data_IF_909924891684
#
_entry.id   IF_909924891684
#
_cell.length_a   1.000
_cell.length_b   1.000
_cell.length_c   1.000
_cell.angle_alpha   90.00
_cell.angle_beta   90.00
_cell.angle_gamma   90.00
#
_symmetry.space_group_name_H-M   'P 1'
#
loop_
_entity.id
_entity.type
_entity.pdbx_description
1 polymer ?
#
# COMPACT_ATOMS: atom_id res chain seq x y z
N UNK A 1 -34.34 -4.48 -25.16
CA UNK A 1 -35.26 -5.58 -25.52
C UNK A 1 -34.48 -6.42 -26.33
N UNK A 2 -33.97 -6.24 -27.05
CA UNK A 2 -32.36 -7.18 -27.81
C UNK A 2 -32.36 -8.02 -27.33
N UNK A 3 -31.59 -7.91 -26.32
CA UNK A 3 -30.80 -8.72 -25.01
C UNK A 3 -32.22 -9.63 -24.67
N UNK A 4 -32.97 -9.19 -24.38
CA UNK A 4 -34.49 -10.00 -23.71
C UNK A 4 -34.90 -11.22 -24.72
N UNK A 5 -34.66 -11.21 -25.71
CA UNK A 5 -35.09 -11.84 -26.94
C UNK A 5 -34.12 -13.14 -27.36
N UNK A 6 -32.96 -12.34 -27.00
CA UNK A 6 -31.61 -13.26 -26.98
C UNK A 6 -31.68 -14.28 -26.18
N UNK A 7 -31.99 -13.84 -24.66
CA UNK A 7 -31.97 -14.97 -23.74
C UNK A 7 -32.91 -15.88 -23.84
N UNK A 8 -34.54 -15.37 -24.45
CA UNK A 8 -35.43 -16.44 -24.74
C UNK A 8 -35.23 -17.52 -25.42
N UNK A 9 -34.78 -17.50 -26.81
CA UNK A 9 -33.81 -17.94 -28.14
C UNK A 9 -33.08 -18.85 -27.50
N UNK A 10 -32.18 -18.15 -26.57
CA UNK A 10 -31.26 -19.44 -25.99
C UNK A 10 -32.04 -20.36 -25.08
N UNK A 11 -32.91 -20.09 -24.38
CA UNK A 11 -33.25 -21.02 -23.28
C UNK A 11 -34.05 -21.53 -24.14
N UNK A 12 -34.71 -21.38 -25.43
CA UNK A 12 -35.40 -22.10 -26.40
C UNK A 12 -34.19 -23.26 -27.52
N UNK A 13 -33.25 -22.77 -27.31
CA UNK A 13 -32.67 -23.68 -28.17
C UNK A 13 -32.02 -24.27 -27.03
N UNK A 14 -31.92 -24.11 -25.46
CA UNK A 14 -31.32 -25.34 -24.79
C UNK A 14 -32.23 -26.17 -24.65
N UNK A 15 -33.35 -25.86 -24.62
CA UNK A 15 -34.46 -27.17 -24.12
C UNK A 15 -34.93 -27.72 -25.64
N UNK A 16 -34.28 -27.63 -26.76
CA UNK A 16 -33.91 -28.57 -27.63
C UNK A 16 -33.03 -29.36 -27.76
N UNK A 17 -31.76 -29.01 -27.17
CA UNK A 17 -30.32 -29.39 -27.52
C UNK A 17 -30.28 -30.49 -26.01
N UNK A 18 -31.09 -30.11 -25.19
CA UNK A 18 -31.04 -31.21 -23.63
C UNK A 18 -32.23 -32.51 -24.01
N UNK A 19 -32.66 -32.60 -25.75
CA UNK A 19 -33.25 -33.81 -25.76
C UNK A 19 -32.84 -34.67 -27.01
N UNK A 20 -31.34 -33.98 -27.15
CA UNK A 20 -30.38 -35.07 -27.99
C UNK A 20 -29.09 -34.99 -27.13
N UNK A 21 -28.56 -36.83 -26.85
CA UNK A 21 -27.62 -37.17 -26.55
C UNK A 21 -26.26 -36.30 -27.13
N UNK A 22 -25.41 -35.80 -26.12
CA UNK A 22 -24.06 -35.17 -26.58
C UNK A 22 -24.33 -33.99 -27.44
N UNK A 23 -25.12 -33.38 -27.23
CA UNK A 23 -25.03 -32.13 -28.23
C UNK A 23 -25.25 -30.87 -26.98
N UNK A 24 -25.60 -31.43 -25.70
CA UNK A 24 -25.70 -30.23 -24.45
C UNK A 24 -23.95 -30.39 -24.62
N UNK A 25 -23.19 -30.85 -24.17
CA UNK A 25 -21.97 -30.91 -24.20
C UNK A 25 -21.08 -30.34 -25.60
N UNK A 26 -21.47 -30.28 -26.53
CA UNK A 26 -20.84 -29.53 -27.81
C UNK A 26 -21.50 -28.25 -27.55
N UNK A 27 -22.74 -27.83 -27.06
CA UNK A 27 -22.61 -25.95 -26.66
C UNK A 27 -22.12 -25.67 -25.26
N UNK A 28 -21.84 -26.23 -24.32
CA UNK A 28 -20.60 -26.01 -23.40
C UNK A 28 -19.35 -25.93 -24.16
N UNK A 29 -18.90 -26.41 -24.70
CA UNK A 29 -17.71 -25.94 -25.41
C UNK A 29 -17.63 -24.97 -26.23
N UNK A 30 -18.99 -24.68 -26.93
CA UNK A 30 -19.31 -23.59 -27.86
C UNK A 30 -19.07 -22.24 -26.64
N UNK A 31 -20.19 -22.56 -25.91
CA UNK A 31 -20.33 -21.25 -25.22
C UNK A 31 -18.80 -20.95 -23.69
N UNK A 32 -18.33 -22.00 -23.86
CA UNK A 32 -17.23 -21.76 -23.18
C UNK A 32 -16.08 -21.28 -24.05
N UNK A 33 -15.60 -21.25 -25.29
CA UNK A 33 -14.76 -21.19 -26.54
C UNK A 33 -15.51 -19.61 -26.25
N UNK A 34 -16.99 -18.88 -26.61
CA UNK A 34 -17.05 -17.93 -26.87
C UNK A 34 -16.78 -17.03 -25.76
N UNK A 35 -17.28 -17.10 -24.38
CA UNK A 35 -16.91 -16.56 -23.57
C UNK A 35 -14.77 -16.25 -23.00
N UNK A 36 -14.44 -17.25 -23.52
CA UNK A 36 -13.02 -16.82 -23.86
C UNK A 36 -12.85 -15.96 -24.64
N UNK A 37 -12.88 -15.89 -25.92
CA UNK A 37 -12.76 -14.85 -26.82
C UNK A 37 -13.19 -13.34 -26.53
N UNK A 38 -14.81 -13.73 -26.27
CA UNK A 38 -15.31 -12.18 -25.46
C UNK A 38 -14.03 -11.55 -24.49
N UNK A 39 -13.86 -12.27 -23.24
CA UNK A 39 -13.09 -12.00 -22.03
C UNK A 39 -11.74 -11.63 -22.74
N UNK A 40 -11.00 -12.03 -23.99
CA UNK A 40 -9.44 -11.74 -24.20
C UNK A 40 -9.78 -10.03 -25.18
N UNK A 41 -10.66 -10.21 -25.40
CA UNK A 41 -11.16 -8.75 -26.62
C UNK A 41 -11.51 -7.85 -26.01
N UNK A 42 -12.07 -8.13 -24.94
CA UNK A 42 -12.60 -6.98 -23.92
C UNK A 42 -11.36 -6.50 -23.20
N UNK A 43 -10.42 -7.35 -22.50
CA UNK A 43 -9.30 -7.12 -22.16
C UNK A 43 -7.81 -6.09 -23.09
N UNK A 44 -8.11 -6.73 -24.57
CA UNK A 44 -7.13 -6.21 -25.71
C UNK A 44 -7.97 -4.53 -25.65
N UNK A 45 -8.70 -4.44 -25.75
CA UNK A 45 -9.28 -3.52 -26.06
C UNK A 45 -8.84 -1.57 -25.16
N UNK A 46 -8.92 -2.73 -23.66
CA UNK A 46 -8.19 -1.61 -23.00
C UNK A 46 -7.00 -1.92 -22.61
N UNK A 47 -5.88 -2.41 -23.33
CA UNK A 47 -4.48 -3.30 -22.84
C UNK A 47 -3.71 -2.09 -22.58
N UNK A 48 -4.11 -0.71 -23.49
CA UNK A 48 -3.01 0.01 -23.17
C UNK A 48 -3.30 0.85 -22.28
N UNK A 49 -4.38 1.58 -21.23
CA UNK A 49 -4.98 1.83 -20.72
C UNK A 49 -4.92 1.06 -18.98
N UNK A 50 -5.20 -0.11 -19.06
CA UNK A 50 -5.52 -0.94 -17.94
C UNK A 50 -4.15 -1.08 -17.59
N UNK A 51 -2.86 -0.97 -18.33
CA UNK A 51 -2.06 -1.75 -17.30
C UNK A 51 -1.51 -0.63 -15.48
N UNK A 52 -1.99 0.76 -16.01
CA UNK A 52 -1.78 1.99 -15.28
C UNK A 52 -3.06 2.18 -14.29
N UNK A 53 -4.22 1.83 -14.42
CA UNK A 53 -5.47 1.55 -14.02
C UNK A 53 -6.19 0.27 -13.70
N UNK A 54 -5.93 -0.57 -12.17
CA UNK A 54 -6.25 -1.08 -12.21
C UNK A 54 -7.87 -1.28 -12.01
N UNK A 55 -8.39 -0.37 -11.67
CA UNK A 55 -9.80 0.00 -11.55
C UNK A 55 -10.75 -0.30 -12.63
N UNK A 56 -10.31 0.18 -13.83
CA UNK A 56 -10.41 0.01 -14.97
C UNK A 56 -10.66 -1.46 -15.58
N UNK A 57 -9.60 -2.53 -15.12
CA UNK A 57 -9.28 -3.70 -15.34
C UNK A 57 -10.11 -4.73 -14.53
N UNK A 58 -9.94 -4.44 -13.66
CA UNK A 58 -11.07 -5.01 -12.37
C UNK A 58 -12.56 -5.25 -13.45
N UNK A 59 -12.90 -4.12 -13.17
CA UNK A 59 -14.61 -3.94 -13.73
C UNK A 59 -14.75 -3.82 -15.35
N UNK A 60 -13.60 -4.38 -15.67
CA UNK A 60 -14.05 -4.76 -17.34
C UNK A 60 -14.18 -6.21 -17.11
N UNK A 61 -13.40 -7.09 -16.05
CA UNK A 61 -13.49 -8.17 -16.02
C UNK A 61 -14.92 -8.93 -15.20
N UNK A 62 -15.44 -7.67 -14.30
CA UNK A 62 -17.03 -8.10 -13.75
C UNK A 62 -17.31 -7.93 -14.04
N UNK A 63 -17.84 -6.77 -15.61
CA UNK A 63 -18.74 -6.62 -16.38
C UNK A 63 -18.90 -8.01 -17.27
N UNK A 64 -17.83 -8.48 -17.83
CA UNK A 64 -17.76 -9.87 -18.47
C UNK A 64 -18.59 -11.05 -17.56
N UNK A 65 -17.92 -11.35 -16.56
CA UNK A 65 -18.47 -12.31 -15.38
C UNK A 65 -19.42 -12.04 -14.96
N UNK A 66 -20.16 -10.72 -14.89
CA UNK A 66 -22.02 -10.89 -14.74
C UNK A 66 -22.46 -10.86 -15.80
N UNK A 67 -22.14 -10.53 -16.82
CA UNK A 67 -22.91 -10.78 -18.16
C UNK A 67 -23.24 -11.92 -18.50
N UNK A 68 -22.15 -12.83 -18.55
CA UNK A 68 -22.27 -14.28 -18.97
C UNK A 68 -22.65 -14.84 -17.53
N UNK A 69 -22.82 -14.68 -16.17
CA UNK A 69 -23.75 -15.32 -15.33
C UNK A 69 -25.26 -15.31 -15.31
N UNK A 70 -25.66 -14.30 -15.63
CA UNK A 70 -26.81 -13.72 -16.00
C UNK A 70 -26.92 -14.52 -16.75
N UNK A 71 -26.87 -14.62 -18.40
CA UNK A 71 -27.10 -15.54 -19.13
C UNK A 71 -27.40 -17.30 -18.58
N UNK A 72 -26.30 -17.65 -18.18
CA UNK A 72 -25.83 -19.19 -17.86
C UNK A 72 -27.02 -19.49 -16.52
N UNK A 73 -27.37 -18.39 -15.29
CA UNK A 73 -28.95 -18.68 -14.75
C UNK A 73 -30.07 -18.40 -15.58
N UNK A 74 -30.36 -17.56 -16.09
CA UNK A 74 -31.35 -17.43 -17.38
C UNK A 74 -31.79 -18.39 -17.84
N UNK A 75 -31.24 -18.63 -19.25
CA UNK A 75 -31.18 -18.91 -20.41
C UNK A 75 -30.82 -20.74 -20.35
N UNK A 76 -29.65 -21.01 -18.93
CA UNK A 76 -29.23 -22.05 -18.96
C UNK A 76 -29.95 -22.83 -17.61
N UNK A 77 -30.84 -22.31 -16.89
CA UNK A 77 -31.27 -22.33 -15.32
C UNK A 77 -30.14 -22.95 -14.48
N UNK A 78 -29.41 -22.14 -15.01
CA UNK A 78 -27.68 -22.87 -13.67
C UNK A 78 -27.66 -24.09 -13.86
N UNK A 79 -27.43 -24.77 -14.86
CA UNK A 79 -27.07 -26.25 -15.20
C UNK A 79 -25.34 -26.14 -14.77
N UNK A 80 -25.23 -27.33 -13.96
CA UNK A 80 -24.07 -27.52 -13.23
C UNK A 80 -22.67 -27.04 -14.39
N UNK A 81 -23.11 -28.12 -15.23
CA UNK A 81 -22.23 -27.61 -16.93
C UNK A 81 -21.61 -26.87 -17.59
N UNK A 82 -22.67 -25.94 -17.74
CA UNK A 82 -22.39 -24.70 -17.83
C UNK A 82 -21.70 -23.70 -17.12
N UNK A 83 -22.39 -23.59 -15.92
CA UNK A 83 -21.38 -22.62 -15.04
C UNK A 83 -19.86 -23.50 -14.84
N UNK A 84 -19.56 -25.16 -14.85
CA UNK A 84 -18.11 -25.05 -14.79
C UNK A 84 -17.76 -24.96 -16.37
N UNK A 85 -18.81 -24.72 -17.13
CA UNK A 85 -17.85 -24.22 -18.66
C UNK A 85 -17.35 -22.40 -18.10
N UNK A 86 -18.34 -21.28 -17.83
CA UNK A 86 -17.98 -20.35 -17.37
C UNK A 86 -17.10 -20.03 -16.72
N UNK A 87 -16.76 -20.90 -15.58
CA UNK A 87 -15.72 -20.66 -14.57
C UNK A 87 -14.54 -21.23 -15.02
N UNK A 88 -14.03 -22.20 -16.16
CA UNK A 88 -13.13 -22.73 -16.83
C UNK A 88 -12.64 -21.43 -17.68
N UNK A 89 -13.50 -21.02 -18.66
CA UNK A 89 -13.65 -19.51 -19.19
C UNK A 89 -12.61 -18.42 -18.86
N UNK A 90 -13.59 -18.00 -17.83
CA UNK A 90 -13.05 -17.42 -16.80
C UNK A 90 -11.92 -17.57 -16.14
N UNK A 91 -11.67 -18.38 -15.20
CA UNK A 91 -9.91 -18.93 -15.18
C UNK A 91 -8.86 -18.76 -16.60
N UNK A 92 -9.49 -19.00 -17.34
CA UNK A 92 -8.55 -19.43 -18.57
C UNK A 92 -7.94 -17.30 -18.90
N UNK A 93 -8.87 -17.18 -19.42
CA UNK A 93 -8.60 -15.64 -19.66
C UNK A 93 -8.28 -14.29 -18.78
N UNK A 94 -8.65 -14.44 -17.21
CA UNK A 94 -8.12 -13.77 -15.63
C UNK A 94 -6.92 -13.93 -16.37
N UNK A 95 -5.86 -15.55 -15.92
CA UNK A 95 -4.74 -16.33 -16.13
C UNK A 95 -4.11 -15.15 -17.73
N UNK A 96 -4.60 -15.61 -18.32
CA UNK A 96 -4.16 -15.54 -19.77
C UNK A 96 -5.12 -14.28 -20.71
N UNK A 97 -3.96 -13.46 -21.13
CA UNK A 97 -4.77 -12.21 -21.74
C UNK A 97 -3.66 -11.27 -22.44
N UNK A 98 -3.98 -9.95 -22.67
CA UNK A 98 -3.37 -9.64 -23.51
C UNK A 98 -2.22 -8.74 -22.61
N UNK A 99 -2.43 -8.15 -21.42
CA UNK A 99 -1.63 -7.84 -20.05
C UNK A 99 -1.22 -8.63 -19.74
N UNK A 100 -1.51 -10.00 -18.97
CA UNK A 100 -0.14 -10.44 -19.03
C UNK A 100 0.81 -11.10 -20.14
N UNK A 101 0.71 -11.30 -21.13
CA UNK A 101 1.40 -12.08 -22.40
C UNK A 101 2.11 -10.26 -22.71
N UNK A 102 1.94 -9.03 -22.51
CA UNK A 102 2.82 -7.87 -23.23
C UNK A 102 3.63 -7.88 -21.80
N UNK A 103 3.53 -8.63 -20.51
CA UNK A 103 5.04 -8.08 -19.55
C UNK A 103 5.25 -9.39 -19.44
N UNK A 104 5.26 -10.55 -20.22
CA UNK A 104 5.66 -11.89 -19.94
C UNK A 104 5.21 -12.09 -18.42
N UNK A 105 4.20 -12.01 -17.73
CA UNK A 105 3.78 -12.23 -16.70
C UNK A 105 2.81 -12.59 -16.05
N UNK A 106 2.24 -13.57 -16.20
CA UNK A 106 0.70 -14.11 -15.69
C UNK A 106 0.68 -13.77 -14.19
N UNK A 107 1.49 -13.09 -13.36
CA UNK A 107 1.37 -12.87 -11.99
C UNK A 107 0.53 -11.54 -12.02
N UNK A 108 0.25 -10.57 -13.39
CA UNK A 108 -0.13 -9.19 -13.39
C UNK A 108 -1.32 -9.10 -12.75
N UNK A 109 -2.39 -10.45 -13.37
CA UNK A 109 -4.09 -9.83 -12.81
C UNK A 109 -3.83 -9.94 -11.32
N UNK A 110 -2.83 -10.74 -11.06
CA UNK A 110 -2.76 -10.85 -9.11
C UNK A 110 -2.31 -9.77 -8.68
N UNK A 111 -1.38 -9.10 -9.12
CA UNK A 111 -0.68 -7.41 -8.61
C UNK A 111 -2.03 -6.52 -8.84
N UNK A 112 -2.64 -6.60 -9.75
CA UNK A 112 -3.64 -5.66 -10.35
C UNK A 112 -5.30 -5.88 -9.49
N UNK A 113 -5.21 -7.21 -9.08
CA UNK A 113 -6.27 -7.08 -8.15
C UNK A 113 -5.98 -6.51 -6.60
N UNK A 114 -4.91 -6.67 -6.02
CA UNK A 114 -4.05 -6.87 -5.05
C UNK A 114 -4.01 -4.63 -5.03
N UNK A 115 -3.81 -4.01 -6.57
CA UNK A 115 -3.50 -2.84 -6.28
C UNK A 115 -4.96 -2.31 -6.21
N UNK A 116 -6.33 -3.00 -6.87
CA UNK A 116 -7.80 -2.22 -6.84
C UNK A 116 -7.80 -2.20 -5.16
N UNK A 117 -8.12 -3.68 -4.65
CA UNK A 117 -8.22 -3.60 -3.50
C UNK A 117 -7.46 -2.10 -2.56
N UNK A 118 -6.19 -2.25 -2.69
CA UNK A 118 -5.57 -0.73 -1.84
C UNK A 118 -6.28 0.46 -1.81
N UNK A 119 -6.53 0.88 -3.36
CA UNK A 119 -7.21 1.95 -3.80
C UNK A 119 -8.46 1.93 -3.00
N UNK A 120 -9.05 1.09 -2.93
CA UNK A 120 -10.69 0.99 -2.34
C UNK A 120 -10.22 1.59 -0.81
N UNK A 121 -9.35 0.76 -0.30
CA UNK A 121 -9.44 0.74 1.43
C UNK A 121 -8.46 2.08 1.86
N UNK A 122 -7.95 2.68 1.12
CA UNK A 122 -7.25 4.21 1.25
C UNK A 122 -8.18 5.75 1.33
N UNK A 123 -7.23 6.31 2.68
CA UNK A 123 -8.10 7.75 3.04
C UNK A 123 -8.22 8.56 1.61
N UNK A 124 -9.16 8.63 1.35
CA UNK A 124 -9.85 10.15 0.68
C UNK A 124 -9.99 9.21 -0.98
N UNK A 125 -10.51 7.56 -0.77
CA UNK A 125 -11.48 7.42 -1.92
C UNK A 125 -12.51 7.17 -1.55
N UNK A 126 -13.13 7.75 -0.45
CA UNK A 126 -14.86 7.47 0.33
C UNK A 126 -15.82 8.40 -0.42
N UNK A 127 -15.65 8.04 -1.76
CA UNK A 127 -16.93 8.67 -2.54
C UNK A 127 -18.25 7.34 -2.89
N UNK A 128 -17.67 6.31 -2.20
CA UNK A 128 -18.33 5.08 -2.45
C UNK A 128 -18.84 4.81 -1.28
N UNK A 129 -20.20 4.82 -1.33
CA UNK A 129 -21.46 4.96 -0.02
C UNK A 129 -20.83 3.39 1.10
N UNK A 130 -21.06 3.19 1.98
CA UNK A 130 -20.83 1.91 2.97
C UNK A 130 -21.66 0.55 2.31
N UNK A 131 -22.83 0.73 1.99
CA UNK A 131 -22.65 -0.58 1.47
C UNK A 131 -22.97 -0.75 -0.22
N UNK A 132 -22.27 0.32 -1.18
CA UNK A 132 -21.57 -0.51 -2.18
C UNK A 132 -20.11 -0.76 -1.71
N UNK A 133 -19.33 -0.34 -0.75
CA UNK A 133 -18.28 -1.17 -0.43
C UNK A 133 -18.00 -2.59 -0.59
N UNK A 134 -19.00 -3.14 0.50
CA UNK A 134 -19.42 -4.85 0.45
C UNK A 134 -19.91 -5.26 -0.46
N UNK A 135 -20.45 -4.63 -1.31
CA UNK A 135 -20.76 -5.51 -2.50
C UNK A 135 -19.30 -5.56 -3.44
N UNK A 136 -18.56 -4.62 -3.30
CA UNK A 136 -17.59 -4.30 -4.15
C UNK A 136 -16.35 -5.51 -3.56
N UNK A 137 -16.36 -6.41 -2.54
CA UNK A 137 -15.41 -6.60 -1.74
C UNK A 137 -16.05 -8.27 -2.46
N UNK A 138 -17.19 -8.37 -1.86
CA UNK A 138 -18.02 -9.62 -3.25
C UNK A 138 -17.32 -9.72 -4.57
N UNK A 139 -17.43 -8.80 -4.67
CA UNK A 139 -16.98 -8.58 -6.63
C UNK A 139 -15.67 -9.05 -6.65
N UNK A 140 -14.93 -8.68 -5.70
CA UNK A 140 -13.42 -9.03 -6.07
C UNK A 140 -12.79 -10.12 -5.24
N UNK A 141 -13.79 -10.93 -4.44
CA UNK A 141 -13.75 -12.39 -4.34
C UNK A 141 -14.20 -13.57 -5.14
N UNK A 142 -14.79 -13.12 -5.93
CA UNK A 142 -15.25 -13.50 -7.30
C UNK A 142 -14.31 -13.91 -8.13
N UNK A 143 -13.50 -12.48 -8.10
CA UNK A 143 -12.46 -12.34 -9.20
C UNK A 143 -11.13 -13.22 -8.99
N UNK A 144 -11.16 -13.11 -7.44
CA UNK A 144 -9.75 -14.09 -6.50
C UNK A 144 -10.03 -15.21 -7.13
N UNK A 145 -11.43 -15.67 -7.05
CA UNK A 145 -11.47 -17.09 -6.88
C UNK A 145 -11.07 -18.05 -8.21
N UNK A 146 -11.06 -16.72 -9.24
CA UNK A 146 -10.45 -17.48 -10.84
C UNK A 146 -8.56 -17.60 -11.05
N UNK A 147 -8.17 -16.46 -9.54
CA UNK A 147 -6.56 -16.25 -9.88
C UNK A 147 -5.87 -17.27 -9.17
N UNK A 148 -5.32 -18.27 -10.59
CA UNK A 148 -4.48 -19.36 -9.84
C UNK A 148 -3.35 -18.98 -8.81
N UNK A 149 -2.51 -18.10 -9.48
CA UNK A 149 -1.30 -17.55 -8.56
C UNK A 149 -1.58 -16.64 -7.17
N UNK A 150 -2.54 -17.39 -6.34
CA UNK A 150 -2.96 -17.11 -5.29
C UNK A 150 -2.33 -16.41 -4.15
N UNK A 151 -1.53 -17.04 -4.13
CA UNK A 151 0.26 -16.55 -2.90
C UNK A 151 0.89 -15.15 -3.58
N UNK A 152 0.98 -14.84 -4.92
CA UNK A 152 1.34 -13.48 -5.47
C UNK A 152 0.72 -12.73 -5.20
N UNK A 153 -0.94 -13.02 -5.20
CA UNK A 153 -2.07 -11.63 -4.99
C UNK A 153 -1.38 -11.71 -3.49
N UNK A 154 -1.18 -12.42 -2.61
CA UNK A 154 -1.01 -12.36 -0.97
C UNK A 154 0.55 -11.33 -0.77
N UNK A 155 1.21 -12.15 -1.43
CA UNK A 155 2.59 -11.32 -1.06
C UNK A 155 2.64 -9.92 -1.81
N UNK A 156 1.31 -9.34 -2.58
CA UNK A 156 1.38 -8.00 -2.81
C UNK A 156 0.16 -7.09 -2.10
N UNK A 157 -0.49 -8.09 -1.54
CA UNK A 157 -1.61 -6.99 -0.89
C UNK A 157 -0.95 -7.01 0.59
N UNK A 158 0.01 -8.19 1.66
CA UNK A 158 0.50 -8.19 2.22
C UNK A 158 1.45 -6.99 2.85
N UNK A 159 2.24 -6.83 1.48
CA UNK A 159 3.00 -5.59 1.31
C UNK A 159 2.31 -4.50 1.18
N UNK A 160 1.19 -4.05 0.52
CA UNK A 160 0.57 -2.90 0.33
C UNK A 160 -0.35 -2.41 1.63
N UNK A 161 -0.81 -3.80 2.25
CA UNK A 161 -1.42 -3.53 3.53
C UNK A 161 -0.59 -3.14 4.81
N UNK A 162 0.43 -3.80 5.05
CA UNK A 162 1.70 -3.39 5.38
C UNK A 162 2.26 -2.17 5.66
N UNK A 163 2.29 -0.84 4.51
CA UNK A 163 2.04 0.38 3.86
C UNK A 163 1.46 1.63 4.52
N UNK A 164 -0.29 0.92 4.40
CA UNK A 164 -1.41 1.64 4.66
C UNK A 164 -1.43 1.58 6.10
N UNK A 165 -1.33 0.41 6.75
CA UNK A 165 -1.23 0.34 8.64
C UNK A 165 -0.27 1.41 9.02
N UNK A 166 0.85 1.21 8.75
CA UNK A 166 1.96 1.54 9.01
C UNK A 166 1.95 3.51 8.93
N UNK A 167 2.00 3.98 7.41
CA UNK A 167 1.36 5.10 7.11
C UNK A 167 -0.24 5.66 7.99
N UNK A 168 -0.70 5.20 8.36
CA UNK A 168 -2.26 5.61 9.06
C UNK A 168 -3.40 5.77 7.70
N UNK A 169 -3.03 5.41 6.19
CA UNK A 169 -3.79 4.91 5.22
C UNK A 169 -4.58 4.94 5.20
N UNK A 170 -5.26 3.77 6.17
CA UNK A 170 -6.08 3.07 6.01
C UNK A 170 -7.83 3.60 6.30
N UNK A 171 -8.97 3.91 5.90
CA UNK A 171 -10.05 4.58 5.85
C UNK A 171 -10.75 3.90 7.06
N UNK A 172 -10.84 3.16 7.16
CA UNK A 172 -11.42 2.30 8.44
C UNK A 172 -10.95 1.02 8.69
N UNK A 173 -10.80 0.59 9.94
CA UNK A 173 -10.13 -1.11 10.06
C UNK A 173 -11.58 -1.88 10.21
N UNK A 174 -12.48 -1.71 10.47
CA UNK A 174 -13.27 -2.69 10.13
C UNK A 174 -13.53 -2.96 8.88
N UNK A 175 -13.15 -2.51 8.29
CA UNK A 175 -13.32 -2.77 6.10
C UNK A 175 -12.20 -3.62 5.97
N UNK A 176 -10.53 -2.97 6.43
CA UNK A 176 -9.79 -4.74 6.69
C UNK A 176 -9.85 -5.63 7.38
N UNK A 177 -10.42 -5.55 8.16
CA UNK A 177 -10.80 -7.09 8.79
C UNK A 177 -12.12 -7.26 7.89
N UNK A 178 -12.76 -7.18 7.36
CA UNK A 178 -14.14 -7.74 6.37
C UNK A 178 -13.53 -8.17 5.41
N UNK A 179 -12.64 -7.28 4.72
CA UNK A 179 -11.91 -7.73 3.82
C UNK A 179 -10.64 -9.22 4.14
N UNK A 180 -10.42 -9.16 4.92
CA UNK A 180 -9.55 -10.18 5.61
C UNK A 180 -10.44 -11.23 6.36
N UNK A 181 -11.61 -11.40 6.53
CA UNK A 181 -12.49 -12.01 6.95
C UNK A 181 -12.84 -13.52 5.58
N UNK A 182 -13.30 -12.43 4.33
CA UNK A 182 -14.20 -13.05 3.07
C UNK A 182 -12.82 -13.81 2.38
N UNK A 183 -11.69 -13.26 2.74
CA UNK A 183 -10.13 -13.67 2.33
C UNK A 183 -10.02 -15.22 3.29
N UNK A 184 -9.94 -15.07 4.76
CA UNK A 184 -10.27 -16.38 5.63
C UNK A 184 -10.79 -17.17 5.19
N UNK A 185 -12.36 -17.01 4.44
CA UNK A 185 -13.62 -17.98 4.07
C UNK A 185 -12.87 -19.03 3.33
N UNK A 186 -12.20 -18.11 2.51
CA UNK A 186 -12.12 -18.64 0.93
C UNK A 186 -10.68 -19.21 0.99
N UNK A 187 -9.54 -18.95 2.02
CA UNK A 187 -8.30 -19.46 1.65
C UNK A 187 -8.22 -20.14 3.19
N UNK A 188 -9.01 -20.30 4.02
CA UNK A 188 -8.57 -20.45 5.19
C UNK A 188 -7.67 -19.63 6.07
N UNK A 189 -7.17 -20.12 7.47
CA UNK A 189 -7.00 -19.15 8.44
C UNK A 189 -5.43 -18.98 8.02
N UNK A 190 -4.78 -20.21 7.92
CA UNK A 190 -3.09 -20.29 7.13
C UNK A 190 -3.16 -19.04 6.59
N UNK A 191 -3.65 -19.12 5.74
CA UNK A 191 -3.44 -17.98 4.23
C UNK A 191 -3.82 -16.79 4.88
N UNK A 192 -4.57 -16.26 5.56
CA UNK A 192 -4.59 -14.76 6.65
C UNK A 192 -3.97 -14.46 7.80
N UNK A 193 -3.36 -15.69 8.37
CA UNK A 193 -2.95 -15.63 10.16
C UNK A 193 -1.84 -14.75 10.30
N UNK A 194 -1.21 -13.88 8.72
CA UNK A 194 0.20 -13.07 9.13
C UNK A 194 -0.71 -11.64 9.01
N UNK A 195 -2.38 -11.66 7.91
CA UNK A 195 -2.24 -9.97 8.11
C UNK A 195 -3.11 -10.14 9.46
N UNK A 196 -3.96 -10.84 9.64
CA UNK A 196 -4.45 -11.00 10.90
C UNK A 196 -3.43 -10.83 12.45
N UNK A 197 -2.49 -11.49 12.70
CA UNK A 197 -1.37 -10.47 13.73
C UNK A 197 -1.03 -8.95 12.62
N UNK A 198 -1.17 -8.63 12.15
CA UNK A 198 -0.64 -7.66 11.46
C UNK A 198 -1.65 -6.36 12.23
N UNK A 199 -3.00 -6.23 11.56
CA UNK A 199 -4.55 -5.64 12.39
C UNK A 199 -3.73 -5.73 13.85
N UNK A 200 -3.56 -6.92 14.68
CA UNK A 200 -3.79 -7.08 15.81
C UNK A 200 -2.34 -6.11 16.80
N UNK A 201 -1.27 -6.12 15.96
CA UNK A 201 0.00 -5.65 16.39
C UNK A 201 -0.32 -4.03 16.16
N UNK A 202 -0.94 -3.76 15.24
CA UNK A 202 -1.22 -2.20 15.38
C UNK A 202 -1.98 -1.35 16.39
N UNK A 203 -3.63 -2.18 16.25
CA UNK A 203 -4.64 -1.57 16.67
C UNK A 203 -4.90 -2.18 18.72
N UNK A 204 -4.17 -3.18 18.68
CA UNK A 204 -4.12 -3.61 19.89
C UNK A 204 -2.53 -3.57 20.65
N UNK A 205 -1.87 -3.82 20.13
CA UNK A 205 -0.38 -4.29 20.70
C UNK A 205 -0.07 -2.70 20.92
N UNK A 206 0.54 -2.28 19.66
CA UNK A 206 0.89 -0.92 19.30
C UNK A 206 0.47 0.13 20.61
N UNK A 207 -1.24 0.33 20.45
CA UNK A 207 -1.98 1.33 21.08
C UNK A 207 -1.79 1.15 23.02
N UNK A 208 -1.80 -0.11 23.58
CA UNK A 208 -1.79 -0.80 24.57
C UNK A 208 -0.33 -0.34 25.13
N UNK A 209 0.95 -0.74 24.60
CA UNK A 209 2.42 -0.33 24.64
C UNK A 209 2.77 1.22 25.07
N UNK A 210 2.19 1.83 23.77
CA UNK A 210 2.18 3.14 23.78
C UNK A 210 1.41 3.69 25.02
N UNK A 211 0.11 3.61 25.44
CA UNK A 211 -0.42 4.01 26.76
C UNK A 211 0.13 3.98 28.03
N UNK A 212 0.58 2.34 28.38
CA UNK A 212 1.37 1.69 29.09
C UNK A 212 2.57 2.48 29.45
N UNK A 213 3.73 3.13 27.98
CA UNK A 213 4.06 3.85 28.18
C UNK A 213 4.12 5.17 28.70
N UNK A 214 3.26 5.88 28.08
CA UNK A 214 2.75 7.44 28.77
C UNK A 214 2.48 7.62 30.43
N UNK A 215 2.01 6.25 30.49
CA UNK A 215 1.71 6.26 32.00
C UNK A 215 2.94 5.83 33.11
N UNK A 216 3.79 5.15 32.87
CA UNK A 216 5.24 4.97 32.93
C UNK A 216 6.47 6.04 33.05
N UNK A 217 6.09 6.84 31.96
CA UNK A 217 6.90 8.35 31.76
C UNK A 217 5.97 9.29 32.94
N UNK A 218 4.79 9.96 33.11
CA UNK A 218 4.33 10.17 34.19
C UNK A 218 4.69 10.06 35.57
N UNK A 219 4.83 8.50 36.21
CA UNK A 219 5.31 8.16 37.46
C UNK A 219 6.62 8.38 37.79
N UNK A 220 7.47 8.41 36.35
CA UNK A 220 9.01 8.51 36.73
C UNK A 220 9.17 9.93 36.48
N UNK A 221 8.58 10.97 36.53
CA UNK A 221 8.82 12.44 36.84
C UNK A 221 9.81 12.53 35.30
N UNK A 222 9.43 11.55 33.78
CA UNK A 222 10.17 11.62 33.22
C UNK A 222 9.59 12.29 31.96
N UNK A 223 9.37 13.59 32.08
CA UNK A 223 8.86 14.35 31.28
C UNK A 223 9.93 14.09 29.45
N UNK A 224 9.41 13.27 28.76
CA UNK A 224 10.56 13.19 27.47
C UNK A 224 10.31 14.92 26.78
N UNK A 225 11.23 14.69 26.53
CA UNK A 225 11.34 16.72 25.91
C UNK A 225 10.37 16.78 24.77
N UNK A 226 9.61 15.66 24.05
CA UNK A 226 9.51 15.45 22.88
C UNK A 226 7.73 14.05 23.13
N UNK A 227 7.07 14.48 22.77
CA UNK A 227 5.63 13.57 22.66
C UNK A 227 6.23 12.33 21.58
N UNK A 228 6.07 11.40 21.88
CA UNK A 228 6.41 10.16 21.74
C UNK A 228 4.99 8.97 21.21
N UNK A 229 5.13 8.47 20.00
CA UNK A 229 4.12 7.41 20.01
C UNK A 229 4.60 6.34 19.16
N UNK A 230 4.93 4.83 19.35
CA UNK A 230 5.51 3.89 19.36
C UNK A 230 4.24 2.96 18.56
N UNK A 231 4.55 2.42 17.42
CA UNK A 231 3.96 0.73 16.99
C UNK A 231 5.38 -0.53 17.16
N UNK A 232 4.90 -1.50 17.47
CA UNK A 232 5.75 -2.42 17.72
C UNK A 232 5.36 -3.58 16.92
N UNK A 233 5.75 -3.95 15.97
CA UNK A 233 5.34 -4.95 15.51
C UNK A 233 6.53 -6.42 15.14
N UNK A 234 5.74 -7.58 15.19
CA UNK A 234 6.22 -8.95 15.30
C UNK A 234 7.08 -9.15 13.68
N UNK A 235 8.10 -9.48 13.63
CA UNK A 235 9.51 -9.64 12.62
C UNK A 235 9.12 -10.54 11.90
N UNK A 236 8.54 -11.51 12.36
CA UNK A 236 7.77 -12.89 11.30
C UNK A 236 5.92 -12.60 10.34
N UNK A 237 5.75 -11.64 10.78
CA UNK A 237 4.40 -11.22 10.26
C UNK A 237 4.24 -10.30 9.24
N UNK A 238 5.53 -9.02 9.14
CA UNK A 238 5.39 -7.99 8.66
C UNK A 238 6.72 -8.24 7.49
N UNK A 239 6.40 -7.53 5.92
CA UNK A 239 7.24 -8.06 5.04
C UNK A 239 8.51 -6.72 4.62
N UNK A 240 8.95 -6.32 5.70
CA UNK A 240 9.48 -5.37 5.90
C UNK A 240 11.33 -5.61 6.37
N UNK A 241 12.35 -5.18 5.37
CA UNK A 241 13.46 -5.36 5.71
C UNK A 241 14.45 -4.36 6.79
N UNK A 242 15.60 -5.28 6.85
CA UNK A 242 16.28 -4.76 7.72
C UNK A 242 16.57 -3.17 7.73
N UNK A 243 16.91 -2.27 8.74
CA UNK A 243 17.39 -1.05 8.38
C UNK A 243 18.87 -0.54 7.88
N UNK A 244 18.89 0.44 7.24
CA UNK A 244 20.04 0.78 6.50
C UNK A 244 21.14 1.14 7.68
N UNK A 245 22.21 1.50 7.31
CA UNK A 245 23.09 2.44 8.44
C UNK A 245 22.24 3.94 8.68
N UNK A 246 22.20 4.11 9.49
CA UNK A 246 21.29 5.79 9.82
C UNK A 246 21.63 5.90 11.45
N UNK A 247 22.05 7.38 11.14
CA UNK A 247 22.24 7.45 12.29
C UNK A 247 21.49 8.71 12.88
N UNK A 248 20.71 8.58 14.20
CA UNK A 248 19.59 8.86 14.78
C UNK A 248 20.21 10.92 15.76
N UNK A 249 19.04 11.38 15.37
CA UNK A 249 19.25 12.45 16.43
C UNK A 249 19.86 12.10 17.40
N UNK A 250 20.96 13.40 18.48
CA UNK A 250 20.86 12.78 20.05
C UNK A 250 19.68 13.00 20.83
N UNK A 251 18.36 13.95 20.56
CA UNK A 251 17.34 14.23 20.98
C UNK A 251 15.87 13.39 20.98
N UNK A 252 16.39 12.20 19.62
CA UNK A 252 15.44 11.13 19.94
C UNK A 252 15.98 10.17 20.34
N UNK A 253 17.57 10.02 20.08
CA UNK A 253 17.63 8.60 20.83
C UNK A 253 17.74 8.70 22.21
N UNK A 254 17.79 9.83 22.89
CA UNK A 254 17.54 9.69 24.43
C UNK A 254 15.76 9.11 25.06
N UNK A 255 14.81 9.92 24.09
CA UNK A 255 13.66 8.94 23.81
C UNK A 255 13.59 7.75 23.87
N UNK A 256 14.18 7.30 22.97
CA UNK A 256 14.27 5.46 21.82
C UNK A 256 15.09 4.77 23.23
N UNK A 257 15.94 5.32 23.97
CA UNK A 257 16.41 4.49 24.77
C UNK A 257 15.63 4.54 26.18
N UNK A 258 15.09 5.54 26.67
CA UNK A 258 14.07 5.21 27.62
C UNK A 258 13.37 3.79 27.30
N UNK A 259 12.70 3.94 25.70
CA UNK A 259 11.56 3.70 25.50
C UNK A 259 11.99 1.76 25.50
N UNK A 260 13.64 1.65 25.16
CA UNK A 260 13.99 0.58 25.44
C UNK A 260 13.91 -0.02 26.61
N UNK A 261 14.24 0.44 27.48
CA UNK A 261 14.75 0.62 29.02
C UNK A 261 13.10 -0.22 29.64
N UNK A 262 12.05 0.64 29.41
CA UNK A 262 10.73 0.05 29.74
C UNK A 262 10.65 -0.95 28.97
N UNK A 263 10.52 -1.43 28.00
CA UNK A 263 10.07 -2.31 27.09
C UNK A 263 10.91 -3.60 27.68
N UNK A 264 12.37 -3.65 27.87
CA UNK A 264 12.90 -4.68 28.41
C UNK A 264 12.78 -5.19 29.78
N UNK A 265 12.58 -4.25 30.38
CA UNK A 265 11.29 -4.22 31.44
C UNK A 265 10.36 -5.72 31.70
N UNK A 266 9.43 -5.13 30.63
CA UNK A 266 8.19 -6.13 30.80
C UNK A 266 8.53 -7.13 29.51
N UNK A 267 9.27 -7.19 29.16
CA UNK A 267 9.34 -8.51 27.83
C UNK A 267 11.46 -8.83 27.84
N UNK A 268 11.59 -9.19 28.62
CA UNK A 268 12.95 -9.58 28.95
C UNK A 268 13.35 -10.71 27.94
N UNK A 269 14.18 -10.60 27.00
CA UNK A 269 14.65 -11.69 26.29
C UNK A 269 14.72 -11.32 24.36
N UNK A 270 13.86 -9.93 24.40
CA UNK A 270 13.48 -9.45 23.39
C UNK A 270 14.49 -8.59 22.61
N UNK A 271 14.92 -7.86 21.48
CA UNK A 271 15.50 -7.05 21.08
C UNK A 271 14.65 -6.36 19.51
N UNK A 272 14.74 -4.78 20.56
CA UNK A 272 13.87 -3.90 19.87
C UNK A 272 14.93 -3.31 17.87
N UNK A 273 14.52 -2.83 17.21
CA UNK A 273 15.12 -2.67 16.10
C UNK A 273 14.04 -1.95 15.38
N UNK A 274 14.99 -0.44 15.31
CA UNK A 274 13.68 0.94 14.81
C UNK A 274 14.05 0.79 13.02
N UNK A 275 12.65 0.99 12.51
CA UNK A 275 12.51 1.02 10.79
C UNK A 275 12.88 3.04 10.83
N UNK A 276 13.35 3.23 10.55
CA UNK A 276 13.56 4.90 10.47
C UNK A 276 12.62 4.93 8.76
N UNK A 277 13.04 4.20 8.25
CA UNK A 277 12.19 4.18 6.92
C UNK A 277 10.76 4.45 6.86
N UNK A 278 9.75 4.35 7.72
CA UNK A 278 8.63 4.28 8.21
C UNK A 278 8.77 5.18 9.25
N UNK A 279 9.42 6.02 10.09
CA UNK A 279 9.13 6.86 10.86
C UNK A 279 8.95 8.45 10.37
N UNK A 280 7.58 8.62 11.20
CA UNK A 280 7.52 10.17 10.68
C UNK A 280 7.75 11.14 11.84
N UNK A 281 7.65 12.30 11.57
CA UNK A 281 7.93 13.51 13.09
C UNK A 281 7.40 14.80 12.14
N UNK A 282 7.19 15.36 13.02
CA UNK A 282 6.71 16.90 13.20
C UNK A 282 7.52 17.88 13.78
N UNK A 283 8.31 18.68 12.58
CA UNK A 283 9.44 19.83 12.79
C UNK A 283 8.67 21.10 13.12
N UNK A 284 9.00 21.69 14.09
CA UNK A 284 8.56 23.71 14.45
C UNK A 284 9.41 24.40 14.22
N UNK A 285 9.00 25.13 13.39
CA UNK A 285 9.45 26.27 12.73
C UNK A 285 9.60 27.51 13.55
N UNK A 286 10.70 28.15 14.23
CA UNK A 286 10.54 29.21 14.81
C UNK A 286 11.24 30.49 14.26
N UNK A 287 11.95 30.23 13.52
CA UNK A 287 12.14 31.36 12.23
C UNK A 287 11.36 32.71 12.02
N UNK A 288 9.86 32.21 11.28
CA UNK A 288 8.67 32.50 11.24
C UNK A 288 7.59 33.31 12.01
N UNK A 289 7.40 34.56 12.09
CA UNK A 289 6.75 34.93 12.25
C UNK A 289 5.07 34.53 13.32
N UNK A 290 5.10 33.51 12.15
CA UNK A 290 3.59 32.63 12.56
C UNK A 290 4.93 31.13 12.41
N UNK A 291 4.30 30.13 13.65
CA UNK A 291 4.36 29.03 13.91
C UNK A 291 4.25 27.96 12.90
N UNK A 292 5.17 27.45 12.20
CA UNK A 292 4.52 26.20 11.26
C UNK A 292 4.87 25.29 11.85
N UNK A 293 3.96 24.02 11.49
CA UNK A 293 4.68 22.62 11.61
C UNK A 293 4.91 21.98 10.28
N UNK A 294 5.77 20.97 10.44
CA UNK A 294 6.64 20.78 9.06
C UNK A 294 6.65 18.75 9.43
N UNK A 295 5.20 18.38 9.10
CA UNK A 295 5.15 16.72 8.77
C UNK A 295 6.44 16.31 8.16
N UNK A 296 7.33 15.48 8.54
CA UNK A 296 8.61 15.38 7.88
C UNK A 296 9.22 13.39 8.01
N UNK A 297 9.41 12.73 6.85
CA UNK A 297 10.02 11.45 7.49
C UNK A 297 11.13 12.07 8.51
N UNK A 298 11.78 10.89 8.98
CA UNK A 298 12.78 10.38 9.80
C UNK A 298 14.10 11.31 9.56
N UNK A 299 14.00 10.71 7.61
CA UNK A 299 15.24 10.69 7.03
C UNK A 299 15.28 12.62 6.78
N UNK A 300 14.05 13.10 6.44
CA UNK A 300 14.22 14.59 5.75
C UNK A 300 14.65 15.46 7.00
N UNK A 301 13.74 14.73 8.23
CA UNK A 301 13.94 15.33 9.76
C UNK A 301 15.63 15.59 10.12
N UNK A 302 16.43 14.51 9.75
CA UNK A 302 17.92 14.17 10.33
C UNK A 302 18.48 15.48 9.20
N UNK A 303 18.19 15.77 8.46
CA UNK A 303 18.61 16.15 6.79
C UNK A 303 18.34 18.12 7.20
N UNK A 304 17.36 18.55 8.00
CA UNK A 304 17.12 19.76 8.60
C UNK A 304 17.60 19.95 9.88
N UNK A 305 17.52 19.08 10.80
CA UNK A 305 18.68 19.12 12.03
C UNK A 305 19.39 19.42 11.58
N UNK A 306 20.62 18.89 10.77
CA UNK A 306 22.04 19.49 10.37
C UNK A 306 22.21 20.66 10.67
N UNK A 307 21.05 21.58 9.73
CA UNK A 307 21.18 22.94 9.60
C UNK A 307 21.16 23.66 10.91
N UNK A 308 20.30 23.43 12.04
CA UNK A 308 20.65 23.95 13.57
C UNK A 308 21.69 24.13 13.72
N UNK A 309 23.63 23.51 13.71
CA UNK A 309 24.56 23.92 13.87
C UNK A 309 25.17 24.16 12.88
N UNK A 310 24.70 24.37 11.80
CA UNK A 310 25.70 24.96 10.73
C UNK A 310 24.52 25.41 9.57
N UNK A 311 24.61 27.06 8.82
CA UNK A 311 23.78 27.34 8.31
C UNK A 311 24.11 26.92 7.01
N UNK A 312 25.25 25.89 5.93
CA UNK A 312 26.00 25.58 4.91
C UNK A 312 26.26 24.32 5.02
N UNK A 313 25.97 23.11 4.10
CA UNK A 313 26.64 22.37 4.07
C UNK A 313 26.88 21.66 2.67
N UNK A 314 28.08 20.32 2.21
CA UNK A 314 28.29 20.15 0.76
C UNK A 314 27.69 18.83 1.25
N UNK A 315 27.06 18.24 0.19
CA UNK A 315 26.24 16.69 -0.14
C UNK A 315 27.31 16.03 0.95
N UNK A 316 28.13 15.66 0.43
CA UNK A 316 28.90 15.12 1.25
C UNK A 316 29.43 14.94 2.81
N UNK A 317 29.25 16.09 2.88
CA UNK A 317 29.35 16.75 4.47
C UNK A 317 27.72 15.88 5.54
N UNK A 318 26.87 16.00 4.40
CA UNK A 318 25.79 15.92 5.05
C UNK A 318 25.34 13.91 4.68
N UNK A 319 25.63 13.61 3.87
CA UNK A 319 26.17 12.17 4.15
C UNK A 319 26.84 11.21 4.83
N UNK A 320 27.92 12.11 5.24
CA UNK A 320 29.25 11.23 5.94
C UNK A 320 28.62 11.19 7.45
N UNK A 321 27.40 12.65 7.75
CA UNK A 321 26.83 13.11 9.52
C UNK A 321 25.85 11.94 9.18
N UNK A 322 24.83 11.65 8.44
CA UNK A 322 23.91 11.30 8.02
C UNK A 322 23.89 9.11 7.89
N UNK A 323 24.72 9.13 7.55
CA UNK A 323 25.74 7.63 7.31
C UNK A 323 23.84 7.10 6.41
N UNK A 324 23.32 7.94 5.52
CA UNK A 324 22.26 7.78 4.76
C UNK A 324 23.15 6.66 3.09
N UNK A 325 22.11 6.16 3.04
CA UNK A 325 22.93 5.33 1.76
C UNK A 325 22.60 6.81 0.40
N UNK A 326 23.58 6.64 -0.53
CA UNK A 326 23.52 8.12 -1.70
C UNK A 326 22.40 7.84 -2.50
N UNK A 327 21.82 6.96 -2.80
CA UNK A 327 20.93 7.02 -4.15
C UNK A 327 19.27 7.39 -3.07
N UNK A 328 19.01 6.98 -2.12
CA UNK A 328 18.02 7.74 -1.21
C UNK A 328 18.33 8.74 -0.74
N UNK A 329 19.55 9.60 -0.07
CA UNK A 329 20.03 10.44 0.19
C UNK A 329 19.62 11.81 -0.55
N UNK A 330 19.97 11.19 -2.09
CA UNK A 330 20.09 12.44 -3.26
C UNK A 330 18.08 12.62 -3.72
N UNK A 331 17.23 11.76 -3.26
CA UNK A 331 16.20 11.35 -3.71
C UNK A 331 15.40 12.54 -3.12
N UNK A 332 15.69 12.14 -1.46
CA UNK A 332 15.10 13.26 -0.50
C UNK A 332 15.62 14.65 -0.50
N UNK A 333 16.93 14.66 -0.83
CA UNK A 333 17.66 16.19 -0.73
C UNK A 333 16.76 16.89 -2.10
N UNK A 334 16.54 16.16 -3.00
CA UNK A 334 16.11 16.42 -4.30
C UNK A 334 14.03 17.34 -3.99
N UNK A 335 13.66 16.50 -2.90
CA UNK A 335 12.43 16.27 -2.63
C UNK A 335 12.15 17.82 -1.96
N UNK A 336 13.37 18.21 -0.94
CA UNK A 336 13.51 18.94 0.23
C UNK A 336 13.72 20.06 -0.87
N UNK A 337 14.64 19.94 -1.89
CA UNK A 337 14.50 21.27 -3.12
C UNK A 337 13.92 21.46 -3.82
N UNK A 338 12.73 20.44 -4.30
CA UNK A 338 11.81 21.07 -5.12
C UNK A 338 10.47 21.72 -3.61
N UNK A 339 10.43 21.30 -2.95
CA UNK A 339 9.95 21.60 -1.99
C UNK A 339 10.10 23.16 -1.29
N UNK A 340 11.24 23.66 -2.05
CA UNK A 340 12.14 24.98 -1.67
C UNK A 340 11.98 25.41 0.03
N UNK A 341 12.30 23.94 0.82
CA UNK A 341 13.01 23.83 2.27
C UNK A 341 14.12 24.52 2.12
N UNK A 342 14.76 23.73 1.33
CA UNK A 342 16.59 23.97 0.97
C UNK A 342 16.77 24.49 -0.33
N UNK A 343 17.66 25.43 -0.54
CA UNK A 343 18.21 25.80 -1.85
C UNK A 343 19.84 25.65 -2.05
N UNK A 344 19.95 25.05 -3.25
CA UNK A 344 21.48 25.50 -3.46
C UNK A 344 21.84 27.08 -3.76
N UNK A 345 23.29 27.29 -3.00
CA UNK A 345 23.72 28.23 -3.68
C UNK A 345 24.52 28.80 -4.95
N UNK A 346 25.03 28.03 -5.78
CA UNK A 346 25.66 27.56 -6.83
C UNK A 346 24.78 27.57 -8.00
N UNK A 347 23.78 27.18 -8.04
CA UNK A 347 23.15 26.77 -9.35
C UNK A 347 21.35 26.95 -9.42
N UNK A 348 20.67 27.77 -10.81
CA UNK A 348 19.34 27.97 -10.61
C UNK A 348 18.93 26.99 -10.88
N UNK A 349 17.67 26.39 -10.18
CA UNK A 349 16.55 25.36 -9.83
C UNK A 349 16.35 24.69 -11.08
N UNK A 350 16.21 25.62 -12.38
CA UNK A 350 16.04 24.41 -13.60
C UNK A 350 17.14 23.47 -14.01
N UNK A 351 18.09 23.30 -13.74
CA UNK A 351 19.24 22.93 -14.01
C UNK A 351 19.86 21.41 -13.34
N UNK A 352 19.02 21.94 -12.28
CA UNK A 352 19.17 21.14 -10.77
C UNK A 352 19.27 18.90 -11.17
N UNK A 353 18.93 18.80 -11.80
CA UNK A 353 18.11 17.03 -11.95
C UNK A 353 19.59 16.36 -12.53
N UNK A 354 20.58 16.93 -13.19
CA UNK A 354 21.50 16.20 -13.82
C UNK A 354 22.78 16.79 -13.13
N UNK A 355 22.86 17.80 -12.30
CA UNK A 355 24.35 17.93 -11.64
C UNK A 355 24.42 17.53 -9.52
N UNK A 356 23.10 16.75 -9.53
CA UNK A 356 23.46 16.44 -8.40
C UNK A 356 24.55 14.80 -7.99
N UNK A 357 24.90 14.73 -9.37
CA UNK A 357 25.88 13.18 -9.08
C UNK A 357 27.12 14.10 -9.37
N UNK A 358 27.25 15.20 -8.79
CA UNK A 358 28.54 16.11 -8.80
C UNK A 358 29.06 15.69 -7.13
N UNK A 359 29.98 15.23 -6.68
CA UNK A 359 30.36 15.35 -5.13
C UNK A 359 30.47 17.02 -4.60
N UNK A 360 30.87 17.63 -5.21
CA UNK A 360 30.84 19.21 -4.93
C UNK A 360 30.14 20.22 -4.60
N UNK A 361 28.89 19.75 -4.41
CA UNK A 361 27.58 20.68 -4.97
C UNK A 361 27.52 21.20 -3.46
N UNK A 362 27.54 22.61 -3.20
CA UNK A 362 27.09 23.23 -1.98
C UNK A 362 25.75 23.34 -1.79
N UNK A 363 24.84 22.96 -0.90
CA UNK A 363 23.51 22.96 -0.03
C UNK A 363 23.32 24.15 0.94
N UNK A 364 22.70 25.03 0.46
CA UNK A 364 22.92 26.30 1.59
C UNK A 364 21.08 26.14 1.77
N UNK A 365 20.68 26.22 2.76
CA UNK A 365 19.33 26.87 3.24
C UNK A 365 18.77 27.88 2.30
N UNK A 366 17.77 27.65 1.42
CA UNK A 366 17.27 29.37 1.04
C UNK A 366 15.51 29.33 1.54
N UNK A 367 15.33 30.17 1.78
CA UNK A 367 14.20 31.19 2.25
C UNK A 367 14.47 32.42 1.80
N UNK A 368 14.88 32.40 -0.03
CA UNK A 368 14.26 34.41 0.32
C UNK A 368 13.89 35.36 0.68
N UNK A 369 13.88 35.46 2.10
CA UNK A 369 13.56 36.57 2.78
C UNK A 369 14.75 37.58 3.56
N UNK A 370 15.04 38.55 2.76
CA UNK A 370 16.29 39.31 3.68
C UNK A 370 16.47 39.30 4.76
N UNK A 371 17.66 39.20 5.29
CA UNK A 371 18.10 39.71 6.98
C UNK A 371 17.94 38.35 7.67
N UNK A 372 19.28 37.98 8.00
CA UNK A 372 19.49 37.22 9.49
C UNK A 372 18.88 36.18 10.46
N UNK A 373 19.47 35.33 10.97
CA UNK A 373 18.93 34.70 12.30
C UNK A 373 18.87 33.19 12.42
N UNK A 374 18.70 32.80 13.70
CA UNK A 374 19.18 31.52 14.05
C UNK A 374 17.77 31.10 14.71
N UNK A 375 18.20 29.28 14.40
CA UNK A 375 17.59 28.56 15.25
C UNK A 375 16.55 27.88 14.93
N UNK A 376 15.90 26.68 14.94
CA UNK A 376 14.45 25.82 14.94
C UNK A 376 14.76 24.94 16.00
N UNK A 377 13.48 24.83 16.94
CA UNK A 377 13.31 23.87 18.06
C UNK A 377 12.27 23.29 17.83
N UNK A 378 12.06 22.18 18.34
CA UNK A 378 11.33 20.94 18.27
C UNK A 378 9.75 20.93 18.98
N UNK A 379 8.87 20.95 18.16
CA UNK A 379 7.71 19.41 18.78
C UNK A 379 7.44 18.24 18.30
N UNK A 380 8.11 17.27 18.19
CA UNK A 380 8.28 16.38 17.28
C UNK A 380 8.12 14.85 18.07
N UNK A 381 6.57 13.82 18.26
CA UNK A 381 6.86 12.69 16.87
C UNK A 381 5.60 11.97 17.67
N UNK A 382 5.14 11.55 16.12
CA UNK A 382 3.77 10.57 15.88
C UNK A 382 4.60 9.93 14.83
N UNK A 383 4.79 8.46 15.63
CA UNK A 383 5.07 7.11 14.86
C UNK A 383 6.10 6.69 14.66
N UNK A 384 7.08 5.89 15.74
CA UNK A 384 7.83 5.05 15.39
C UNK A 384 7.69 3.69 15.08
N UNK A 385 7.89 3.10 14.00
CA UNK A 385 7.77 1.89 14.06
C UNK A 385 9.43 1.04 14.35
N UNK A 386 8.80 0.31 15.39
CA UNK A 386 10.23 -0.54 16.06
C UNK A 386 9.72 -1.96 16.02
N UNK A 387 10.64 -3.07 15.06
CA UNK A 387 10.56 -3.98 15.03
C UNK A 387 10.74 -4.81 16.26
N UNK A 388 10.30 -6.44 16.69
CA UNK A 388 10.65 -7.13 17.58
C UNK A 388 11.71 -7.86 16.46
#
# INVERSE_FOLDING_TARGET
>A
MIYFFILIDLALLFKLVSRVPNATDKLKEIVEAHIHQMGIDAIERISSTALNNPKLYIETILDIHTKFFKLVNEAFNSEQGFTAALDRACAKFINNNAITTAVNNTTKSSELLAQYCNTLLRKGNRTVEETDLEEKFNQIIVVFNYIENKDVFLKFYRKMFAKRLVGQLCASFDDEELIISKLKHTCGFDYTSELQQMLQDICITSKNLTDQYRIYCEHNNSHNIVDFSVMVLKTNSWPFSAPSNFVLPIELKKTFENFIMFYNQQHNGRKLVLLHQYSEGDLQTLYTEQKYILHVSTYEMVILLLFNKRSSWTVEQMQDETQINVNLFLQILWNLLKSKLIICSEINNDELEKDLNENDIKMNYNIQIENNFKRVYKKIAKEFSIFR
#
